data_IF_941821767045
#
_entry.id   IF_941821767045
#
_cell.length_a   1.000
_cell.length_b   1.000
_cell.length_c   1.000
_cell.angle_alpha   90.00
_cell.angle_beta   90.00
_cell.angle_gamma   90.00
#
_symmetry.space_group_name_H-M   'P 1'
#
loop_
_entity.id
_entity.type
_entity.pdbx_description
1 polymer ?
#
# COMPACT_ATOMS: atom_id res chain seq x y z
N UNK A 1 49.68 42.92 1.33
CA UNK A 1 48.26 43.02 1.65
C UNK A 1 47.48 41.54 0.45
N UNK A 2 47.35 40.25 1.80
CA UNK A 2 46.76 38.92 0.90
C UNK A 2 46.25 38.41 2.30
N UNK A 3 44.68 39.15 2.30
CA UNK A 3 44.08 37.95 3.43
C UNK A 3 43.64 36.60 2.78
N UNK A 4 44.18 35.28 2.98
CA UNK A 4 43.50 34.36 2.49
C UNK A 4 41.95 34.06 3.13
N UNK A 5 41.04 33.79 2.74
CA UNK A 5 39.87 33.41 3.43
C UNK A 5 39.89 31.85 3.69
N UNK A 6 39.85 31.36 5.26
CA UNK A 6 39.68 29.73 5.41
C UNK A 6 37.65 29.77 5.10
N UNK A 7 37.68 29.22 4.30
CA UNK A 7 36.55 29.01 3.99
C UNK A 7 36.25 27.43 4.73
N UNK A 8 35.80 27.50 5.86
CA UNK A 8 35.42 26.32 6.71
C UNK A 8 34.08 25.34 5.64
N UNK A 9 34.20 24.38 5.62
CA UNK A 9 33.34 23.59 4.91
C UNK A 9 32.50 22.60 6.48
N UNK A 10 31.32 23.14 6.61
CA UNK A 10 30.75 22.76 7.51
C UNK A 10 30.13 21.19 6.92
N UNK A 11 30.40 20.47 6.89
CA UNK A 11 30.25 19.11 6.51
C UNK A 11 29.08 18.75 7.73
N UNK A 12 27.76 19.66 7.14
CA UNK A 12 26.76 18.66 7.31
C UNK A 12 26.39 17.36 7.00
N UNK A 13 27.06 16.21 8.14
CA UNK A 13 26.61 15.00 7.56
C UNK A 13 24.94 15.30 7.83
N UNK A 14 24.15 15.35 6.70
CA UNK A 14 22.63 14.84 6.61
C UNK A 14 22.23 13.34 7.17
N UNK A 15 21.77 13.12 8.19
CA UNK A 15 21.14 12.07 8.90
C UNK A 15 20.85 11.28 7.57
N UNK A 16 21.44 10.43 7.53
CA UNK A 16 20.83 9.04 6.58
C UNK A 16 19.67 8.83 7.15
N UNK A 17 18.21 9.36 6.73
CA UNK A 17 16.88 8.84 7.01
C UNK A 17 16.99 7.64 7.01
N UNK A 18 17.37 6.49 7.34
CA UNK A 18 17.19 5.17 7.44
C UNK A 18 15.36 4.82 7.52
N UNK A 19 15.33 4.40 6.22
CA UNK A 19 13.63 4.59 6.54
C UNK A 19 13.23 3.27 7.36
N UNK A 20 12.35 3.76 8.68
CA UNK A 20 11.96 3.10 9.43
C UNK A 20 11.78 1.35 9.28
N UNK A 21 12.16 -0.13 10.11
CA UNK A 21 12.13 -1.19 9.98
C UNK A 21 11.03 -1.45 10.18
N UNK A 22 10.11 -2.68 9.28
CA UNK A 22 8.68 -2.47 9.34
C UNK A 22 8.25 -2.92 10.40
N UNK A 23 7.02 -2.72 10.93
CA UNK A 23 6.45 -2.97 11.79
C UNK A 23 4.92 -4.00 11.62
N UNK A 24 4.83 -5.29 13.00
CA UNK A 24 3.58 -5.51 12.19
C UNK A 24 2.52 -5.04 12.93
N UNK A 25 1.50 -4.87 11.85
CA UNK A 25 0.21 -4.32 12.37
C UNK A 25 -1.00 -5.57 12.06
N UNK A 26 -1.95 -4.94 12.77
CA UNK A 26 -3.42 -5.32 12.08
C UNK A 26 -4.54 -3.81 11.94
N UNK A 27 -5.14 -4.22 11.55
CA UNK A 27 -6.32 -3.46 10.76
C UNK A 27 -7.66 -3.61 10.80
N UNK A 28 -8.63 -3.45 11.13
CA UNK A 28 -10.08 -3.70 10.62
C UNK A 28 -10.59 -2.67 9.89
N UNK A 29 -11.53 -2.68 9.25
CA UNK A 29 -12.33 -1.50 8.29
C UNK A 29 -13.61 -1.80 8.36
N UNK A 30 -14.31 -0.62 8.56
CA UNK A 30 -15.64 -0.64 7.62
C UNK A 30 -16.03 -0.48 6.25
N UNK A 31 -16.39 -1.18 5.57
CA UNK A 31 -17.00 -1.03 3.88
C UNK A 31 -17.85 -0.49 4.28
N UNK A 32 -18.01 0.74 3.20
CA UNK A 32 -19.26 1.93 2.88
C UNK A 32 -19.40 1.73 1.48
N UNK A 33 -20.29 1.31 1.09
CA UNK A 33 -20.72 1.37 -0.28
C UNK A 33 -21.89 2.53 -0.65
N UNK A 34 -21.78 3.77 -0.97
CA UNK A 34 -22.49 4.48 -0.34
C UNK A 34 -23.58 4.63 -1.53
N UNK A 35 -23.73 3.64 -2.80
CA UNK A 35 -25.56 3.88 -3.67
C UNK A 35 -26.10 2.43 -2.87
N UNK A 36 -25.32 1.49 -1.97
CA UNK A 36 -26.08 0.64 -1.24
C UNK A 36 -26.21 0.08 0.27
N UNK A 37 -27.49 0.20 0.84
CA UNK A 37 -27.64 0.30 1.99
C UNK A 37 -26.67 -1.42 2.53
N UNK A 38 -25.45 -1.46 2.50
CA UNK A 38 -24.67 -3.21 2.98
C UNK A 38 -24.05 -2.38 3.31
N UNK A 39 -23.05 -2.44 4.58
CA UNK A 39 -22.21 -2.67 5.18
C UNK A 39 -21.18 -3.86 5.23
N UNK A 40 -20.26 -3.92 4.35
CA UNK A 40 -18.97 -4.88 4.60
C UNK A 40 -18.14 -4.45 5.77
N UNK A 41 -16.52 -5.59 6.05
CA UNK A 41 -15.75 -5.32 6.49
C UNK A 41 -14.46 -5.78 5.62
N UNK A 42 -13.95 -5.01 5.82
CA UNK A 42 -11.92 -5.78 5.50
C UNK A 42 -11.61 -5.57 6.77
N UNK A 43 -9.74 -6.16 6.88
CA UNK A 43 -9.25 -6.46 7.38
C UNK A 43 -7.74 -6.31 6.60
N UNK A 44 -6.57 -5.88 7.27
CA UNK A 44 -5.43 -5.64 6.82
C UNK A 44 -4.46 -6.53 7.90
N UNK A 45 -2.92 -6.92 7.49
CA UNK A 45 -2.65 -7.03 8.76
C UNK A 45 -0.92 -7.44 7.55
N UNK A 46 -0.17 -6.84 8.84
CA UNK A 46 1.22 -7.32 8.43
C UNK A 46 2.47 -7.96 9.59
N UNK A 47 2.45 -9.20 9.30
CA UNK A 47 3.35 -9.96 10.35
C UNK A 47 5.33 -10.55 9.60
N UNK A 48 5.38 -10.63 10.57
CA UNK A 48 7.08 -11.19 10.64
C UNK A 48 7.11 -12.99 10.66
N UNK A 49 7.15 -13.53 9.31
CA UNK A 49 7.69 -14.80 9.74
C UNK A 49 8.49 -15.40 10.22
N UNK A 50 9.05 -16.55 10.57
CA UNK A 50 10.18 -17.15 11.24
C UNK A 50 11.74 -16.91 10.69
N UNK A 51 11.51 -17.18 9.33
CA UNK A 51 12.53 -17.32 8.40
C UNK A 51 13.27 -15.81 7.93
N UNK A 52 12.31 -14.65 8.67
CA UNK A 52 12.60 -13.58 8.38
C UNK A 52 11.90 -12.70 7.29
N UNK A 53 11.14 -13.54 6.57
CA UNK A 53 10.04 -12.47 5.36
C UNK A 53 9.06 -11.90 6.58
N UNK A 54 8.26 -11.00 5.53
CA UNK A 54 7.00 -10.87 5.91
C UNK A 54 5.79 -11.27 4.79
N UNK A 55 4.47 -11.72 5.95
CA UNK A 55 3.06 -11.70 5.16
C UNK A 55 2.38 -10.39 5.19
N UNK A 56 1.95 -10.39 4.00
CA UNK A 56 0.90 -9.04 3.85
C UNK A 56 -0.41 -9.29 3.58
N UNK A 57 -1.56 -9.41 4.64
CA UNK A 57 -2.57 -9.87 4.17
C UNK A 57 -4.06 -8.86 4.46
N UNK A 58 -4.35 -9.09 3.39
CA UNK A 58 -5.86 -7.97 2.97
C UNK A 58 -7.09 -9.44 2.87
N UNK A 59 -8.65 -9.15 3.52
CA UNK A 59 -9.10 -9.55 2.92
C UNK A 59 -10.67 -8.42 2.97
N UNK A 60 -11.55 -8.77 2.33
CA UNK A 60 -12.55 -7.74 2.34
C UNK A 60 -13.89 -9.25 2.29
N UNK A 61 -15.11 -8.33 3.13
CA UNK A 61 -16.29 -9.41 3.12
C UNK A 61 -17.74 -8.43 2.70
N UNK A 62 -18.56 -8.73 2.00
CA UNK A 62 -20.36 -8.58 1.83
C UNK A 62 -20.88 -9.49 1.66
N UNK A 63 -21.97 -8.88 2.03
CA UNK A 63 -23.32 -10.35 2.25
C UNK A 63 -22.84 -11.25 1.22
N UNK A 64 -22.50 -10.73 -0.02
CA UNK A 64 -22.70 -11.64 -1.22
C UNK A 64 -21.45 -12.24 -2.12
N UNK A 65 -20.40 -11.19 -1.68
CA UNK A 65 -19.14 -10.98 -2.34
C UNK A 65 -18.10 -10.85 -1.39
N UNK A 66 -16.61 -11.74 -1.63
CA UNK A 66 -15.69 -11.83 -0.95
C UNK A 66 -14.63 -11.74 -1.69
N UNK A 67 -13.44 -10.98 -1.17
CA UNK A 67 -11.91 -10.80 -1.35
C UNK A 67 -10.52 -11.02 -0.52
N UNK A 68 -9.71 -11.78 -0.90
CA UNK A 68 -7.97 -12.46 -0.42
C UNK A 68 -7.55 -11.66 -0.73
N UNK A 69 -6.52 -11.43 -0.38
CA UNK A 69 -5.15 -10.89 -1.16
C UNK A 69 -4.02 -11.26 -0.05
N UNK A 70 -2.81 -12.14 -0.55
CA UNK A 70 -1.82 -12.20 0.67
C UNK A 70 -0.59 -12.04 -0.48
N UNK A 71 0.36 -11.40 0.16
CA UNK A 71 1.67 -11.45 -0.60
C UNK A 71 2.88 -11.54 0.69
N UNK A 72 3.63 -12.19 0.25
CA UNK A 72 4.64 -12.79 1.52
C UNK A 72 6.16 -11.96 0.13
N UNK A 73 6.78 -11.12 1.00
CA UNK A 73 8.10 -10.05 0.66
C UNK A 73 9.15 -10.59 1.88
N UNK A 74 10.50 -9.84 1.25
CA UNK A 74 11.65 -10.03 1.73
C UNK A 74 12.16 -8.50 2.16
N UNK A 75 12.37 -7.94 3.45
CA UNK A 75 13.02 -6.31 3.06
C UNK A 75 14.60 -6.35 3.33
N UNK A 76 15.12 -6.75 2.73
CA UNK A 76 16.41 -6.20 2.09
C UNK A 76 16.65 -4.69 2.05
N UNK A 77 17.61 -4.26 3.55
CA UNK A 77 17.42 -2.38 3.63
C UNK A 77 16.49 -2.20 3.60
N UNK A 78 16.42 -1.28 2.26
CA UNK A 78 15.10 -0.52 2.08
C UNK A 78 14.18 -1.19 1.22
N UNK A 79 14.98 -2.42 0.27
CA UNK A 79 13.53 -2.69 -0.22
C UNK A 79 12.69 -3.54 -0.23
N UNK A 80 11.84 -3.50 -0.90
CA UNK A 80 10.73 -4.63 -0.67
C UNK A 80 10.81 -5.51 -1.34
N UNK A 81 11.12 -6.39 -1.71
CA UNK A 81 11.52 -7.99 -2.07
C UNK A 81 10.24 -8.53 -2.42
N UNK A 82 8.90 -8.76 -3.10
CA UNK A 82 7.69 -9.73 -3.43
C UNK A 82 8.29 -11.03 -3.57
N UNK A 83 7.91 -12.11 -3.03
CA UNK A 83 8.32 -13.61 -3.07
C UNK A 83 7.25 -14.19 -3.78
N UNK A 84 5.77 -13.83 -3.27
CA UNK A 84 4.48 -14.49 -3.60
C UNK A 84 3.28 -13.14 -3.24
N UNK A 85 2.39 -13.39 -5.02
CA UNK A 85 1.13 -12.66 -4.44
C UNK A 85 -0.05 -13.70 -4.56
N UNK A 86 -0.99 -13.52 -4.10
CA UNK A 86 -1.85 -14.84 -3.99
C UNK A 86 -3.41 -13.72 -4.07
N UNK A 87 -4.23 -13.74 -4.76
CA UNK A 87 -5.76 -13.02 -5.09
C UNK A 87 -6.50 -13.71 -5.29
N UNK A 88 -7.69 -13.59 -4.55
CA UNK A 88 -9.08 -14.29 -4.81
C UNK A 88 -9.98 -13.82 -4.81
N UNK A 89 -11.13 -13.35 -5.66
CA UNK A 89 -12.08 -12.87 -5.40
C UNK A 89 -13.42 -13.53 -5.89
N UNK A 90 -14.40 -13.97 -5.25
CA UNK A 90 -15.75 -14.23 -5.39
C UNK A 90 -17.13 -13.95 -4.86
N UNK A 91 -18.25 -14.44 -5.44
CA UNK A 91 -19.57 -14.15 -4.65
C UNK A 91 -19.87 -13.25 -6.29
N UNK A 92 -21.19 -12.65 -6.18
CA UNK A 92 -21.90 -12.54 -7.43
C UNK A 92 -21.34 -11.45 -7.93
N UNK A 93 -20.91 -11.72 -8.70
CA UNK A 93 -19.80 -11.47 -10.28
C UNK A 93 -18.94 -11.89 -10.63
N UNK A 94 -18.27 -11.59 -11.82
CA UNK A 94 -17.00 -12.04 -12.08
C UNK A 94 -15.80 -12.75 -10.92
N UNK A 95 -15.29 -14.02 -10.81
CA UNK A 95 -14.96 -14.47 -9.88
C UNK A 95 -13.32 -14.11 -10.76
N UNK A 96 -12.14 -14.07 -9.51
CA UNK A 96 -10.92 -13.65 -10.51
C UNK A 96 -10.12 -14.11 -9.33
N UNK A 97 -9.25 -15.29 -9.82
CA UNK A 97 -7.85 -15.62 -9.33
C UNK A 97 -6.81 -15.29 -10.15
N UNK A 98 -5.62 -15.15 -9.56
CA UNK A 98 -4.17 -14.32 -9.64
C UNK A 98 -3.38 -14.96 -8.60
N UNK A 99 -1.84 -15.85 -9.67
CA UNK A 99 -0.94 -15.98 -8.38
C UNK A 99 0.08 -16.10 -9.12
N UNK A 100 1.12 -15.20 -8.67
CA UNK A 100 2.11 -14.83 -9.14
C UNK A 100 3.24 -15.26 -7.98
N UNK A 101 4.56 -15.77 -8.80
CA UNK A 101 6.14 -15.92 -8.23
C UNK A 101 6.99 -15.22 -8.46
N UNK A 102 7.60 -14.57 -7.61
CA UNK A 102 8.43 -13.48 -8.03
C UNK A 102 10.33 -14.28 -7.76
N UNK A 103 10.98 -14.54 -9.01
CA UNK A 103 11.69 -15.09 -9.20
C UNK A 103 13.09 -13.74 -9.03
N UNK A 104 13.28 -13.62 -8.13
CA UNK A 104 14.98 -12.22 -8.26
C UNK A 104 16.17 -13.20 -8.87
N UNK A 105 16.26 -14.90 -8.60
CA UNK A 105 17.68 -15.25 -9.22
C UNK A 105 16.99 -15.29 -10.82
N UNK A 106 16.18 -15.54 -11.28
CA UNK A 106 15.99 -15.71 -12.72
C UNK A 106 15.59 -14.77 -13.30
N UNK A 107 15.04 -13.97 -12.07
CA UNK A 107 14.57 -12.23 -12.66
C UNK A 107 13.08 -12.20 -13.61
N UNK A 108 12.44 -13.32 -13.59
CA UNK A 108 11.20 -13.22 -13.93
C UNK A 108 9.89 -12.94 -12.31
N UNK A 109 8.98 -13.04 -13.17
CA UNK A 109 7.79 -13.48 -12.56
C UNK A 109 7.34 -14.37 -13.53
N UNK A 110 6.43 -15.20 -12.53
CA UNK A 110 5.59 -16.16 -13.29
C UNK A 110 4.47 -16.93 -12.60
N UNK A 111 3.35 -17.38 -13.17
CA UNK A 111 1.95 -17.56 -12.63
C UNK A 111 1.05 -17.64 -13.36
N UNK A 112 -0.03 -17.02 -12.59
CA UNK A 112 -1.58 -17.24 -13.49
C UNK A 112 -1.88 -16.28 -13.30
N UNK A 113 -2.84 -15.36 -14.05
CA UNK A 113 -4.56 -14.66 -13.81
C UNK A 113 -5.33 -15.14 -14.41
N UNK A 114 -6.61 -15.25 -13.96
CA UNK A 114 -7.48 -16.03 -14.04
C UNK A 114 -7.28 -17.25 -15.16
N UNK A 115 -6.73 -17.96 -14.86
CA UNK A 115 -5.95 -19.44 -15.42
C UNK A 115 -5.10 -18.85 -16.31
N UNK A 116 -4.90 -18.22 -17.00
CA UNK A 116 -4.28 -17.60 -18.06
C UNK A 116 -2.51 -17.02 -17.94
N UNK A 117 -1.21 -17.87 -17.91
CA UNK A 117 0.21 -18.11 -17.86
C UNK A 117 1.00 -16.88 -17.81
N UNK A 118 0.66 -16.40 -16.68
CA UNK A 118 2.02 -15.07 -16.68
C UNK A 118 3.24 -15.27 -16.84
N UNK A 119 3.78 -14.49 -17.37
CA UNK A 119 5.84 -14.50 -17.44
C UNK A 119 6.03 -12.73 -17.69
N UNK A 120 6.46 -12.37 -16.67
CA UNK A 120 7.09 -10.93 -17.09
C UNK A 120 8.85 -11.06 -16.78
N UNK A 121 9.36 -9.93 -17.57
CA UNK A 121 10.94 -9.90 -16.50
C UNK A 121 10.35 -8.82 -15.23
N UNK A 122 11.38 -9.22 -14.48
CA UNK A 122 11.55 -9.07 -12.64
C UNK A 122 12.67 -7.59 -13.11
N UNK A 123 12.04 -6.41 -12.70
CA UNK A 123 13.32 -5.52 -12.59
C UNK A 123 13.43 -5.39 -11.50
N UNK A 124 14.12 -4.23 -10.77
CA UNK A 124 14.66 -4.05 -9.41
C UNK A 124 13.36 -3.11 -9.12
N UNK A 125 12.62 -2.85 -8.20
CA UNK A 125 11.41 -2.22 -7.59
C UNK A 125 10.47 -2.35 -8.07
N UNK A 126 10.01 -3.34 -9.01
CA UNK A 126 8.81 -4.32 -9.58
C UNK A 126 7.83 -4.68 -8.09
N UNK A 127 6.74 -4.37 -8.17
CA UNK A 127 6.19 -4.42 -6.60
C UNK A 127 4.74 -4.93 -7.25
N UNK A 128 4.29 -6.24 -6.44
CA UNK A 128 2.91 -6.76 -6.80
C UNK A 128 1.70 -5.47 -5.82
N UNK A 129 0.68 -6.00 -6.33
CA UNK A 129 -0.53 -5.10 -6.21
C UNK A 129 -0.95 -4.96 -4.68
N UNK A 130 -0.30 -5.61 -3.60
CA UNK A 130 -0.44 -5.11 -1.90
C UNK A 130 0.84 -4.88 -1.78
N UNK A 131 1.80 -5.10 -2.14
CA UNK A 131 3.06 -4.51 -1.74
C UNK A 131 3.49 -3.22 -2.23
N UNK A 132 3.17 -2.75 -3.05
CA UNK A 132 2.90 -1.13 -3.34
C UNK A 132 2.40 -0.19 -2.45
N UNK A 133 1.33 -0.77 -1.82
CA UNK A 133 0.37 -0.51 -1.07
C UNK A 133 1.52 0.19 0.54
N UNK A 134 1.94 -0.67 0.94
CA UNK A 134 3.58 -1.07 1.85
C UNK A 134 4.45 -0.50 1.77
N UNK A 135 4.92 0.41 0.33
CA UNK A 135 5.91 0.89 -0.31
C UNK A 135 5.60 2.19 0.00
N UNK A 136 4.07 2.77 -0.28
CA UNK A 136 3.70 3.89 -0.27
C UNK A 136 3.14 4.38 1.23
N UNK A 137 3.00 3.71 2.11
CA UNK A 137 3.27 3.61 3.82
C UNK A 137 4.05 4.06 3.98
N UNK A 138 5.46 3.38 3.51
CA UNK A 138 6.62 3.75 4.15
C UNK A 138 6.91 4.74 3.79
N UNK A 139 7.06 5.24 2.46
CA UNK A 139 7.43 6.42 1.33
C UNK A 139 6.57 7.85 2.32
N UNK A 140 5.54 7.61 2.31
CA UNK A 140 4.67 8.65 3.51
C UNK A 140 5.46 8.67 4.54
N UNK A 141 5.50 8.09 5.03
CA UNK A 141 6.29 8.06 6.49
C UNK A 141 8.01 8.95 6.61
N UNK A 142 8.02 8.61 5.54
CA UNK A 142 9.49 9.36 4.93
C UNK A 142 9.85 11.03 4.56
N UNK A 143 8.55 11.39 4.67
CA UNK A 143 8.33 12.56 3.94
C UNK A 143 8.21 12.97 2.66
N UNK A 144 8.61 11.65 1.50
CA UNK A 144 8.46 12.23 0.07
C UNK A 144 7.08 12.33 -0.33
N UNK A 145 6.71 13.28 -1.41
CA UNK A 145 5.78 13.96 -1.90
C UNK A 145 5.25 13.79 -3.29
N UNK A 146 5.89 13.03 -4.10
CA UNK A 146 5.26 12.40 -5.46
C UNK A 146 6.25 10.87 -5.46
N UNK A 147 5.44 9.80 -6.06
CA UNK A 147 5.92 8.51 -5.64
C UNK A 147 5.29 7.86 -6.67
N UNK A 148 6.54 7.17 -7.15
CA UNK A 148 5.99 6.02 -8.54
C UNK A 148 6.51 4.74 -8.72
N UNK A 149 5.61 3.54 -9.04
CA UNK A 149 5.36 2.45 -8.88
C UNK A 149 5.47 1.19 -9.96
N UNK A 150 6.35 0.50 -10.03
CA UNK A 150 6.51 -0.48 -11.52
C UNK A 150 5.26 -1.17 -10.76
N UNK A 151 4.36 -1.98 -11.01
CA UNK A 151 3.44 -2.90 -10.82
C UNK A 151 3.07 -3.80 -11.46
N UNK A 152 3.22 -5.13 -10.78
CA UNK A 152 2.88 -6.21 -11.97
C UNK A 152 1.38 -6.69 -12.34
N UNK A 153 0.95 -6.44 -13.24
CA UNK A 153 -0.87 -6.73 -13.51
C UNK A 153 -0.88 -7.52 -14.56
N UNK A 154 -1.07 -9.05 -14.09
CA UNK A 154 -1.06 -9.99 -15.29
C UNK A 154 -0.38 -10.32 -15.87
N UNK A 155 -0.01 -10.38 -16.97
CA UNK A 155 0.81 -9.91 -18.23
C UNK A 155 1.78 -8.89 -18.13
N UNK A 156 1.65 -7.85 -17.94
CA UNK A 156 1.78 -6.69 -18.11
C UNK A 156 2.44 -6.39 -16.83
N UNK A 157 3.17 -4.99 -16.96
CA UNK A 157 3.14 -4.25 -15.81
C UNK A 157 2.87 -2.87 -15.95
N UNK A 158 1.85 -1.91 -15.16
CA UNK A 158 1.63 -0.70 -14.99
C UNK A 158 2.45 0.24 -14.11
N UNK A 159 2.49 1.49 -14.19
CA UNK A 159 3.06 2.44 -13.48
C UNK A 159 2.08 3.20 -12.76
N UNK A 160 1.95 2.95 -11.09
CA UNK A 160 1.25 3.81 -10.55
C UNK A 160 2.15 5.18 -9.76
N UNK A 161 1.61 6.20 -10.04
CA UNK A 161 1.54 7.72 -9.82
C UNK A 161 1.07 7.88 -9.06
N UNK A 162 1.34 8.22 -7.10
CA UNK A 162 1.15 8.99 -6.16
C UNK A 162 1.15 10.49 -5.97
N UNK A 163 0.86 11.10 -5.34
CA UNK A 163 1.03 12.68 -4.73
C UNK A 163 0.80 13.15 -3.71
N UNK A 164 1.24 12.84 -2.49
CA UNK A 164 0.79 13.63 -1.33
C UNK A 164 0.03 14.94 -1.23
N UNK A 165 -0.66 14.89 -0.80
CA UNK A 165 -1.84 16.18 -1.03
C UNK A 165 -1.92 16.96 0.11
N UNK A 166 -1.76 16.59 1.51
CA UNK A 166 -1.33 16.87 3.18
C UNK A 166 -1.80 16.42 4.30
N UNK A 167 -1.50 16.95 5.16
CA UNK A 167 -1.95 16.49 5.99
C UNK A 167 -3.53 16.70 6.59
N UNK A 168 -4.10 16.12 7.07
CA UNK A 168 -6.08 15.68 7.07
C UNK A 168 -6.14 15.12 8.75
N UNK A 169 -7.28 15.91 8.99
CA UNK A 169 -7.79 14.96 10.52
C UNK A 169 -8.85 14.13 10.23
N UNK A 170 -8.57 13.02 10.48
CA UNK A 170 -9.70 11.38 9.81
C UNK A 170 -10.86 11.09 10.98
N UNK A 171 -11.81 11.31 10.55
CA UNK A 171 -12.76 10.39 11.71
C UNK A 171 -12.96 9.32 11.59
N UNK A 172 -12.52 8.25 12.63
CA UNK A 172 -12.54 7.07 12.76
C UNK A 172 -13.70 6.30 13.64
N UNK A 173 -13.71 4.82 13.80
CA UNK A 173 -14.61 4.45 15.33
C UNK A 173 -13.32 4.44 16.20
N UNK A 174 -11.87 4.53 15.85
CA UNK A 174 -11.01 4.52 17.02
C UNK A 174 -10.43 5.71 17.39
N UNK A 175 -11.53 6.68 16.75
CA UNK A 175 -10.87 8.55 17.18
C UNK A 175 -10.61 9.41 16.13
N UNK A 176 -10.01 10.26 16.29
CA UNK A 176 -9.99 11.15 15.70
C UNK A 176 -8.49 11.64 15.41
N UNK A 177 -7.89 10.94 13.94
CA UNK A 177 -6.33 10.37 13.55
C UNK A 177 -5.62 11.64 12.90
N UNK A 178 -5.09 12.27 13.02
CA UNK A 178 -4.15 12.43 12.76
C UNK A 178 -3.36 12.26 11.40
N UNK A 179 -4.08 12.09 10.16
CA UNK A 179 -3.67 11.46 8.43
C UNK A 179 -2.57 12.39 7.57
N UNK A 180 -2.11 11.93 6.89
CA UNK A 180 -1.73 12.17 5.01
C UNK A 180 -2.42 11.63 4.17
N UNK A 181 -3.03 12.40 3.36
CA UNK A 181 -3.97 12.33 2.53
C UNK A 181 -2.68 11.93 0.90
N UNK A 182 -2.50 11.01 0.53
CA UNK A 182 -2.19 10.96 -0.66
C UNK A 182 -3.48 10.81 -2.25
N UNK A 183 -3.28 10.69 -2.78
CA UNK A 183 -3.87 10.38 -4.41
C UNK A 183 -3.13 9.70 -5.01
N UNK A 184 -3.43 9.10 -5.78
CA UNK A 184 -3.09 8.12 -7.04
C UNK A 184 -3.44 9.08 -8.36
N UNK A 185 -2.42 9.60 -8.98
CA UNK A 185 -2.14 10.33 -10.17
C UNK A 185 -2.67 9.30 -11.24
N UNK A 186 -3.58 9.71 -12.10
CA UNK A 186 -3.71 8.84 -13.65
C UNK A 186 -3.75 10.38 -14.79
N UNK A 187 -3.83 9.74 -16.00
CA UNK A 187 -4.32 10.84 -16.73
C UNK A 187 -5.65 10.77 -16.86
N UNK A 188 -6.34 12.21 -16.56
CA UNK A 188 -7.92 12.16 -16.00
C UNK A 188 -8.61 12.23 -17.80
N UNK A 189 -7.82 12.29 -19.11
CA UNK A 189 -8.41 11.85 -20.32
C UNK A 189 -8.46 10.58 -20.70
N UNK A 190 -7.97 9.44 -20.03
CA UNK A 190 -8.05 8.59 -20.29
C UNK A 190 -8.81 7.57 -18.80
N UNK A 191 -8.24 8.45 -17.86
CA UNK A 191 -9.46 7.42 -16.82
C UNK A 191 -9.53 8.21 -15.69
N UNK A 192 -10.74 8.59 -15.13
CA UNK A 192 -11.67 9.15 -14.10
C UNK A 192 -11.41 8.57 -12.88
N UNK A 193 -11.03 7.62 -13.11
CA UNK A 193 -11.30 7.07 -11.58
C UNK A 193 -10.12 7.92 -10.50
N UNK A 194 -11.05 7.99 -9.01
CA UNK A 194 -9.99 8.70 -7.83
C UNK A 194 -9.76 7.71 -7.11
N UNK A 195 -8.91 7.62 -6.54
CA UNK A 195 -8.05 6.81 -5.67
C UNK A 195 -7.34 7.87 -4.05
N UNK A 196 -8.02 7.40 -3.42
CA UNK A 196 -7.35 8.55 -1.78
C UNK A 196 -7.23 8.06 -1.22
N UNK A 197 -6.41 7.80 0.10
CA UNK A 197 -5.79 7.17 0.93
C UNK A 197 -4.99 8.11 1.99
N UNK A 198 -5.41 7.80 3.19
CA UNK A 198 -4.84 8.25 4.65
C UNK A 198 -4.16 8.04 5.31
N UNK A 199 -2.75 8.24 5.85
CA UNK A 199 -2.24 7.14 6.50
C UNK A 199 -1.73 7.73 7.92
N UNK A 200 -1.95 7.28 8.95
CA UNK A 200 -1.86 8.17 10.13
C UNK A 200 -0.47 8.49 10.81
N UNK A 201 -0.19 9.26 10.67
CA UNK A 201 0.82 10.14 11.63
C UNK A 201 1.94 9.33 12.32
N UNK A 202 0.90 8.90 13.22
CA UNK A 202 1.81 8.32 14.97
C UNK A 202 1.12 6.95 14.90
N UNK A 203 0.71 6.33 14.16
CA UNK A 203 0.14 5.08 13.98
C UNK A 203 1.09 4.47 13.10
N UNK A 204 2.76 4.31 12.93
CA UNK A 204 3.68 3.56 12.12
C UNK A 204 2.97 4.06 10.24
N UNK A 205 2.19 4.72 10.33
CA UNK A 205 1.89 4.99 8.56
C UNK A 205 0.61 4.45 8.26
N UNK A 206 0.42 3.24 9.00
CA UNK A 206 -1.12 2.29 8.33
C UNK A 206 -2.19 2.97 7.87
N UNK A 207 -2.85 2.85 6.96
CA UNK A 207 -3.84 3.12 6.38
C UNK A 207 -5.01 3.38 7.30
N UNK A 208 -5.65 4.45 6.83
CA UNK A 208 -6.77 4.42 7.77
C UNK A 208 -8.29 5.01 7.17
N UNK A 209 -8.14 5.20 6.22
CA UNK A 209 -9.08 5.30 5.66
C UNK A 209 -8.23 5.88 4.12
N UNK A 210 -9.66 5.18 2.97
CA UNK A 210 -9.21 5.18 1.45
C UNK A 210 -10.69 5.59 0.99
N UNK A 211 -10.84 6.24 -0.24
CA UNK A 211 -11.55 6.65 -0.91
C UNK A 211 -11.73 5.99 -2.37
N UNK A 212 -12.47 5.58 -3.23
CA UNK A 212 -12.40 5.31 -4.54
C UNK A 212 -13.60 5.24 -5.08
N UNK A 213 -13.74 6.37 -5.87
CA UNK A 213 -14.30 6.60 -7.38
C UNK A 213 -14.26 6.08 -8.48
N UNK A 214 -15.13 5.76 -8.82
CA UNK A 214 -14.78 4.59 -10.43
C UNK A 214 -15.45 4.92 -11.37
N UNK A 215 -15.24 4.82 -13.00
CA UNK A 215 -14.99 5.82 -13.65
C UNK A 215 -16.86 5.68 -13.79
N UNK A 216 -17.69 4.74 -13.32
CA UNK A 216 -19.01 4.47 -13.53
C UNK A 216 -19.75 5.72 -12.56
N UNK A 217 -18.79 6.41 -11.49
CA UNK A 217 -19.07 6.70 -9.92
C UNK A 217 -19.65 6.29 -9.05
N UNK A 218 -19.69 4.59 -8.95
CA UNK A 218 -19.54 4.04 -7.77
C UNK A 218 -18.93 4.63 -6.52
N UNK A 219 -19.10 4.80 -5.07
CA UNK A 219 -18.15 5.48 -4.50
C UNK A 219 -17.84 3.89 -3.85
N UNK A 220 -17.04 3.61 -3.21
CA UNK A 220 -15.85 2.77 -2.31
C UNK A 220 -15.50 3.63 -0.86
N UNK A 221 -15.87 3.24 -0.23
CA UNK A 221 -14.89 3.74 1.09
C UNK A 221 -14.74 2.70 2.52
N UNK A 222 -13.84 3.17 2.63
CA UNK A 222 -12.80 1.87 3.75
C UNK A 222 -12.60 3.49 5.06
N UNK A 223 -12.89 2.75 5.76
CA UNK A 223 -12.95 3.56 7.49
C UNK A 223 -12.29 2.84 8.43
N UNK A 224 -11.14 3.25 9.33
CA UNK A 224 -10.19 2.41 10.37
C UNK A 224 -11.60 2.45 11.45
N UNK A 225 -11.87 1.11 11.75
CA UNK A 225 -12.61 0.20 12.98
C UNK A 225 -11.93 0.18 14.02
N UNK A 226 -10.56 -0.65 14.19
CA UNK A 226 -9.78 -0.47 14.97
C UNK A 226 -8.76 -1.60 14.34
N UNK A 227 -6.87 -1.21 15.51
CA UNK A 227 -6.55 -1.72 14.80
C UNK A 227 -5.19 -1.80 15.92
N UNK A 228 -4.33 -2.40 15.91
CA UNK A 228 -2.94 -2.40 16.48
C UNK A 228 -1.83 -2.25 15.49
N UNK A 229 -0.95 -1.53 15.82
CA UNK A 229 0.61 -1.30 15.45
C UNK A 229 1.98 -1.64 16.63
N UNK A 230 2.31 -2.87 16.20
CA UNK A 230 3.69 -3.38 17.04
C UNK A 230 2.97 -3.65 18.78
N UNK A 231 2.22 -4.17 18.58
CA UNK A 231 1.04 -4.31 19.98
C UNK A 231 0.15 -3.59 20.22
N UNK A 232 0.11 -2.07 19.97
CA UNK A 232 -0.20 -1.08 20.66
C UNK A 232 -1.36 -0.85 20.05
N UNK A 233 -2.20 -0.84 20.42
CA UNK A 233 -3.83 -0.62 19.89
C UNK A 233 -3.96 0.75 19.55
N UNK A 234 -3.87 1.19 18.43
CA UNK A 234 -4.73 2.55 17.46
C UNK A 234 -6.01 3.31 18.08
N UNK A 235 -5.03 4.65 18.62
CA UNK A 235 -6.29 5.80 19.20
C UNK A 235 -6.29 6.79 18.72
N UNK A 236 -7.46 7.30 18.12
CA UNK A 236 -7.37 8.89 17.88
C UNK A 236 -7.34 9.53 19.29
N UNK A 237 -7.00 11.05 18.74
CA UNK A 237 -7.61 12.20 19.97
C UNK A 237 -8.75 12.44 20.36
#
# INVERSE_FOLDING_TARGET
>A
MRRALLFACALFALPLAQAADLQPFSASYTADWKQLPMSGSAERSLSKNANGSWTLNFKASMLVASLTEESTLKLDKDALLPQSYRFERGGLGKAKKVNLDFDWTTKMVTGTDRGDPVKVPLNTGMLDKSTYQLALQRDVAAGKKSMSYQVVEGEDTDTYDFRVIGPEKVQTKAGSVDAIKVERVRDPTQNKRITEMWFAKDWGYILVALRQVETDGKEYNIMLQDGTVDGKAVKGS
#
